data_IF_769801827416
#
_entry.id   IF_769801827416
#
_cell.length_a   1.000
_cell.length_b   1.000
_cell.length_c   1.000
_cell.angle_alpha   90.00
_cell.angle_beta   90.00
_cell.angle_gamma   90.00
#
_symmetry.space_group_name_H-M   'P 1'
#
loop_
_entity.id
_entity.type
_entity.pdbx_description
1 polymer ?
#
# COMPACT_ATOMS: atom_id res chain seq x y z
N UNK A 1 25.64 -5.77 0.53
CA UNK A 1 24.74 -5.98 -0.62
C UNK A 1 23.67 -5.76 0.64
N UNK A 2 22.54 -4.48 -0.41
CA UNK A 2 21.93 -3.72 0.34
C UNK A 2 20.22 -4.29 0.39
N UNK A 3 19.74 -4.65 0.99
CA UNK A 3 18.70 -5.16 1.79
C UNK A 3 17.36 -4.15 0.90
N UNK A 4 17.03 -4.35 0.11
CA UNK A 4 15.94 -3.50 -0.51
C UNK A 4 14.44 -2.95 0.08
N UNK A 5 14.37 -4.46 0.81
CA UNK A 5 12.55 -4.32 1.57
C UNK A 5 13.29 -5.25 2.80
N UNK A 6 12.87 -5.04 4.08
CA UNK A 6 13.57 -6.22 5.31
C UNK A 6 12.04 -7.02 5.44
N UNK A 7 12.66 -8.26 5.47
CA UNK A 7 11.92 -9.18 6.16
C UNK A 7 11.20 -8.41 7.90
N UNK A 8 9.54 -8.64 7.83
CA UNK A 8 9.20 -8.43 9.02
C UNK A 8 10.06 -7.44 9.66
N UNK A 9 9.72 -6.33 10.02
CA UNK A 9 10.41 -5.20 10.80
C UNK A 9 9.52 -5.85 12.51
N UNK A 10 11.24 -6.34 13.26
CA UNK A 10 11.02 -6.04 14.58
C UNK A 10 10.89 -5.35 15.19
N UNK A 11 9.97 -4.70 16.08
CA UNK A 11 9.78 -3.58 16.84
C UNK A 11 11.46 -3.29 17.65
N UNK A 12 11.43 -2.33 17.21
CA UNK A 12 12.77 -1.75 17.73
C UNK A 12 12.67 0.04 17.28
N UNK A 13 13.86 0.59 18.13
CA UNK A 13 13.98 1.93 18.30
C UNK A 13 13.80 2.82 16.84
N UNK A 14 14.42 1.73 15.62
CA UNK A 14 14.30 2.42 14.05
C UNK A 14 13.49 2.29 13.75
N UNK A 15 12.56 1.41 13.79
CA UNK A 15 11.37 0.96 13.62
C UNK A 15 9.95 2.32 14.21
N UNK A 16 9.97 2.28 15.14
CA UNK A 16 9.11 3.61 15.46
C UNK A 16 9.81 4.94 15.23
N UNK A 17 11.25 5.26 15.05
CA UNK A 17 11.43 6.22 14.28
C UNK A 17 11.07 6.80 12.84
N UNK A 18 11.38 5.50 12.15
CA UNK A 18 10.81 5.60 10.94
C UNK A 18 9.27 5.49 10.92
N UNK A 19 8.05 4.91 11.43
CA UNK A 19 7.19 5.18 11.71
C UNK A 19 6.53 6.47 11.98
N UNK A 20 7.08 7.52 13.22
CA UNK A 20 6.62 8.88 13.71
C UNK A 20 7.28 9.57 12.13
N UNK A 21 8.40 9.67 11.63
CA UNK A 21 8.89 9.97 10.03
C UNK A 21 8.19 10.17 9.27
N UNK A 22 7.02 9.08 8.93
CA UNK A 22 5.89 9.04 7.95
C UNK A 22 4.87 9.70 8.22
N UNK A 23 4.89 9.42 9.23
CA UNK A 23 3.41 9.99 10.10
C UNK A 23 3.54 11.68 10.35
N UNK A 24 4.48 11.80 10.58
CA UNK A 24 4.97 13.56 10.72
C UNK A 24 5.46 14.34 9.82
N UNK A 25 5.68 13.68 8.73
CA UNK A 25 6.32 14.18 7.09
C UNK A 25 4.88 14.66 6.44
N UNK A 26 5.25 15.86 5.93
CA UNK A 26 4.18 16.46 4.85
C UNK A 26 3.81 15.59 4.44
N UNK A 27 2.63 16.32 4.38
CA UNK A 27 1.87 15.19 3.01
C UNK A 27 2.10 15.77 1.35
N UNK A 28 2.79 15.17 0.46
CA UNK A 28 2.82 15.14 -0.88
C UNK A 28 1.57 15.83 -1.60
N UNK A 29 1.93 16.77 -2.53
CA UNK A 29 1.13 17.46 -2.88
C UNK A 29 -0.60 16.66 -3.60
N UNK A 30 -1.78 17.08 -3.07
CA UNK A 30 -2.96 15.96 -2.77
C UNK A 30 -2.98 14.99 -2.30
N UNK A 31 -2.03 14.27 -1.51
CA UNK A 31 -2.45 13.20 -0.79
C UNK A 31 -2.88 13.88 0.50
N UNK A 32 -3.91 12.83 1.13
CA UNK A 32 -4.59 12.75 2.33
C UNK A 32 -4.23 11.74 3.05
N UNK A 33 -3.39 12.10 4.64
CA UNK A 33 -3.31 10.83 5.07
C UNK A 33 -3.26 11.11 6.64
N UNK A 34 -3.45 9.96 7.72
CA UNK A 34 -3.62 10.21 8.70
C UNK A 34 -2.72 9.24 9.38
N UNK A 35 -2.71 9.19 10.39
CA UNK A 35 -2.21 7.81 11.83
C UNK A 35 -3.22 7.41 12.47
N UNK A 36 -3.94 6.63 12.32
CA UNK A 36 -5.00 5.56 12.92
C UNK A 36 -4.61 5.22 14.18
N UNK A 37 -4.80 4.80 15.29
CA UNK A 37 -4.37 4.51 16.38
C UNK A 37 -5.21 2.90 16.71
N UNK A 38 -6.44 2.77 15.47
CA UNK A 38 -7.58 1.94 15.64
C UNK A 38 -8.15 1.49 14.17
N UNK A 39 -8.92 0.36 14.39
CA UNK A 39 -9.37 -0.28 13.14
C UNK A 39 -10.60 0.70 12.86
N UNK A 40 -10.83 1.57 14.21
CA UNK A 40 -12.55 2.26 13.73
C UNK A 40 -11.72 4.16 13.24
N UNK A 41 -10.95 4.35 14.05
CA UNK A 41 -10.40 5.41 13.18
C UNK A 41 -9.87 5.27 11.74
N UNK A 42 -9.43 4.37 11.43
CA UNK A 42 -9.13 3.82 10.09
C UNK A 42 -9.94 4.03 9.20
N UNK A 43 -11.55 2.92 9.43
CA UNK A 43 -12.29 3.24 8.62
C UNK A 43 -13.11 4.47 8.48
N UNK A 44 -13.27 5.11 9.86
CA UNK A 44 -13.50 6.59 9.79
C UNK A 44 -12.52 7.85 8.79
N UNK A 45 -11.23 7.57 9.08
CA UNK A 45 -10.79 8.23 7.92
C UNK A 45 -10.67 8.01 6.64
N UNK A 46 -10.84 6.43 6.44
CA UNK A 46 -11.14 5.66 4.89
C UNK A 46 -12.68 6.30 4.23
N UNK A 47 -13.51 6.73 4.91
CA UNK A 47 -14.88 7.02 4.45
C UNK A 47 -14.62 8.47 4.61
N UNK A 48 -13.91 9.29 5.43
CA UNK A 48 -14.02 10.70 4.99
C UNK A 48 -12.96 11.20 3.56
N UNK A 49 -11.72 10.12 3.87
CA UNK A 49 -10.98 10.39 2.52
C UNK A 49 -11.55 10.06 1.51
N UNK A 50 -12.59 8.66 1.17
CA UNK A 50 -12.96 8.37 -0.04
C UNK A 50 -14.04 8.96 -0.25
N UNK A 51 -14.98 10.00 0.84
CA UNK A 51 -16.22 10.70 0.54
C UNK A 51 -17.13 9.62 0.20
N UNK A 52 -17.23 8.50 0.79
CA UNK A 52 -18.40 7.61 0.64
C UNK A 52 -18.37 6.60 2.22
N UNK A 53 -19.46 6.52 2.52
CA UNK A 53 -20.07 5.63 4.12
C UNK A 53 -19.76 4.06 3.25
N UNK A 54 -19.81 3.45 2.39
CA UNK A 54 -20.18 1.83 1.94
C UNK A 54 -18.30 1.64 1.69
N UNK A 55 -17.39 1.04 2.07
CA UNK A 55 -16.25 0.69 1.92
C UNK A 55 -16.47 -0.90 1.46
N UNK A 56 -15.44 -1.35 0.55
CA UNK A 56 -14.85 -2.77 0.59
C UNK A 56 -13.50 -2.64 1.07
N UNK A 57 -13.03 -3.54 2.18
CA UNK A 57 -11.89 -3.64 2.38
C UNK A 57 -10.95 -4.75 1.79
N UNK A 58 -9.66 -4.14 1.23
CA UNK A 58 -9.18 -5.73 -0.11
C UNK A 58 -7.63 -5.63 0.80
N UNK A 59 -6.95 -7.29 0.82
CA UNK A 59 -6.05 -7.27 1.75
C UNK A 59 -4.84 -8.48 0.62
N UNK A 60 -4.14 -8.60 0.83
CA UNK A 60 -2.78 -9.50 0.11
C UNK A 60 -3.59 -11.20 1.06
N UNK A 61 -3.58 -11.77 0.36
CA UNK A 61 -3.47 -13.29 1.37
C UNK A 61 -2.41 -13.62 1.12
N UNK A 62 -1.85 -14.17 2.53
CA UNK A 62 -0.71 -15.10 3.07
C UNK A 62 -0.34 -15.83 1.93
N UNK A 63 0.94 -15.97 1.43
CA UNK A 63 1.54 -16.70 0.49
C UNK A 63 2.72 -17.57 1.02
N UNK A 64 2.65 -18.70 1.18
CA UNK A 64 3.22 -19.81 1.55
C UNK A 64 4.79 -19.61 0.96
N UNK A 65 4.43 -20.07 -0.21
CA UNK A 65 5.47 -20.50 -1.75
C UNK A 65 6.12 -19.06 -1.86
N UNK A 66 7.49 -19.60 -2.40
CA UNK A 66 8.06 -18.23 -3.28
C UNK A 66 7.82 -18.45 -4.42
N UNK A 67 7.59 -19.50 -5.13
CA UNK A 67 7.88 -19.57 -6.19
C UNK A 67 6.57 -19.75 -6.90
N UNK A 68 5.88 -18.88 -7.89
CA UNK A 68 4.81 -18.49 -8.54
C UNK A 68 4.52 -18.11 -9.51
N UNK A 69 3.52 -17.83 -10.39
CA UNK A 69 3.01 -17.19 -11.71
C UNK A 69 1.99 -16.41 -11.57
N UNK A 70 1.97 -15.38 -12.22
CA UNK A 70 0.75 -14.50 -12.26
C UNK A 70 -0.04 -15.02 -13.56
N UNK A 71 -1.18 -15.22 -12.78
CA UNK A 71 -2.64 -16.02 -13.51
C UNK A 71 -3.14 -14.90 -14.27
N UNK A 72 -4.20 -14.01 -13.08
CA UNK A 72 -5.35 -13.17 -13.53
C UNK A 72 -4.97 -11.78 -12.36
N UNK A 73 -5.08 -10.85 -13.26
CA UNK A 73 -4.84 -9.29 -12.45
C UNK A 73 -6.41 -8.72 -13.17
N UNK A 74 -6.92 -8.67 -12.31
CA UNK A 74 -8.17 -7.56 -11.74
C UNK A 74 -8.18 -6.00 -11.18
N UNK A 75 -8.09 -5.48 -12.29
CA UNK A 75 -8.48 -4.09 -11.94
C UNK A 75 -9.57 -3.56 -11.42
N UNK A 76 -9.42 -2.75 -10.55
CA UNK A 76 -10.81 -2.10 -9.53
C UNK A 76 -10.75 -0.60 -10.27
N UNK A 77 -11.89 -0.35 -10.71
CA UNK A 77 -12.25 0.90 -11.87
C UNK A 77 -12.47 1.77 -10.20
N UNK A 78 -11.56 2.26 -9.83
CA UNK A 78 -11.77 3.60 -8.98
C UNK A 78 -10.14 4.00 -8.71
N UNK A 79 -10.96 5.47 -9.28
CA UNK A 79 -10.01 6.40 -9.40
C UNK A 79 -9.14 7.25 -7.87
N UNK A 80 -10.13 6.66 -6.92
CA UNK A 80 -8.96 7.02 -5.61
C UNK A 80 -9.24 5.77 -4.64
N UNK A 81 -8.42 5.47 -3.78
CA UNK A 81 -8.72 4.53 -2.98
C UNK A 81 -7.35 4.79 -1.42
N UNK A 82 -7.79 3.86 -0.42
CA UNK A 82 -6.93 4.56 1.01
C UNK A 82 -6.56 3.51 0.95
N UNK A 83 -4.83 3.46 0.95
CA UNK A 83 -3.99 2.30 1.68
C UNK A 83 -3.46 2.79 2.88
N UNK A 84 -3.73 1.48 3.60
CA UNK A 84 -3.50 1.60 5.01
C UNK A 84 -2.00 0.66 5.40
N UNK A 85 -1.42 1.02 6.03
CA UNK A 85 0.23 0.07 6.10
C UNK A 85 0.01 -0.19 7.70
N UNK A 86 0.04 -1.17 8.11
CA UNK A 86 0.24 -1.45 9.43
C UNK A 86 1.94 -0.86 9.57
N UNK A 87 2.00 -0.48 11.08
CA UNK A 87 3.34 0.42 11.21
C UNK A 87 3.53 0.00 12.66
N UNK A 88 4.97 -0.26 12.89
CA UNK A 88 5.28 -0.85 14.13
C UNK A 88 5.64 -0.19 15.46
N UNK A 89 4.56 0.72 16.22
CA UNK A 89 4.68 1.27 17.45
C UNK A 89 4.20 0.04 18.58
N UNK A 90 4.47 0.64 19.96
CA UNK A 90 3.76 -0.75 21.18
C UNK A 90 2.70 -0.94 21.16
N UNK A 91 1.86 0.25 20.30
CA UNK A 91 0.38 0.01 20.08
C UNK A 91 -0.08 -0.48 18.88
N UNK A 92 -1.23 -0.51 18.59
CA UNK A 92 -1.79 -0.55 17.06
C UNK A 92 -2.12 0.51 17.02
N UNK A 93 -1.33 1.03 15.14
CA UNK A 93 -0.94 1.75 14.66
C UNK A 93 -0.82 1.52 13.23
N UNK A 94 -1.49 2.61 12.69
CA UNK A 94 -1.75 2.39 10.98
C UNK A 94 -1.08 3.96 10.20
N UNK A 95 -0.22 3.93 9.12
CA UNK A 95 0.02 4.72 8.47
C UNK A 95 -0.89 4.83 7.11
N UNK A 96 -1.95 5.50 6.95
CA UNK A 96 -3.17 5.77 6.03
C UNK A 96 -2.80 6.83 5.10
N UNK A 97 -2.89 6.49 3.67
CA UNK A 97 -2.93 7.73 2.76
C UNK A 97 -3.51 7.78 1.82
N UNK A 98 -4.10 8.48 0.66
CA UNK A 98 -4.88 8.66 -0.17
C UNK A 98 -4.05 9.49 -1.14
N UNK A 99 -3.75 9.07 -2.63
CA UNK A 99 -3.21 9.63 -3.52
C UNK A 99 -3.78 9.66 -4.57
N UNK A 100 -4.25 10.87 -5.54
CA UNK A 100 -4.98 10.85 -6.77
C UNK A 100 -4.09 10.07 -7.69
N UNK A 101 -5.38 9.47 -8.57
CA UNK A 101 -4.59 8.24 -9.91
C UNK A 101 -3.80 7.69 -9.14
N UNK A 102 -4.52 7.07 -8.32
CA UNK A 102 -3.85 5.42 -7.36
C UNK A 102 -5.32 4.44 -8.28
N UNK A 103 -4.04 3.73 -8.70
CA UNK A 103 -5.17 1.88 -9.24
C UNK A 103 -4.90 0.99 -8.54
N UNK A 104 -5.28 -0.05 -8.13
CA UNK A 104 -5.69 -1.24 -7.71
C UNK A 104 -5.55 -2.59 -8.04
N UNK A 105 -5.20 -3.68 -7.84
CA UNK A 105 -5.27 -4.34 -8.95
C UNK A 105 -5.34 -5.84 -8.06
N UNK A 106 -6.25 -6.45 -7.78
CA UNK A 106 -6.25 -7.98 -7.25
C UNK A 106 -5.73 -9.43 -8.31
N UNK A 107 -4.50 -9.76 -7.98
CA UNK A 107 -3.29 -10.32 -8.53
C UNK A 107 -3.54 -12.26 -8.02
N UNK A 108 -4.24 -12.77 -9.09
CA UNK A 108 -3.66 -14.32 -8.75
C UNK A 108 -2.73 -14.49 -9.22
N UNK A 109 -2.41 -15.34 -8.04
CA UNK A 109 -0.38 -16.26 -7.60
C UNK A 109 -1.13 -17.85 -8.19
N UNK A 110 -0.56 -18.95 -9.01
CA UNK A 110 -0.29 -20.06 -8.95
C UNK A 110 0.58 -20.51 -8.82
N UNK A 111 0.89 -21.72 -9.11
CA UNK A 111 1.87 -22.49 -8.83
C UNK A 111 2.47 -22.69 -10.48
N UNK A 112 4.00 -22.90 -10.66
CA UNK A 112 4.60 -22.96 -12.39
C UNK A 112 4.49 -24.19 -13.09
N UNK A 113 4.22 -25.09 -12.33
CA UNK A 113 4.23 -26.74 -12.65
C UNK A 113 2.71 -27.03 -12.69
N UNK A 114 1.83 -26.97 -11.58
CA UNK A 114 0.60 -27.74 -11.12
C UNK A 114 -0.78 -26.81 -11.75
N UNK A 115 -0.26 -24.85 -11.92
CA UNK A 115 -1.28 -24.33 -12.06
C UNK A 115 -2.40 -24.29 -11.03
N UNK A 116 -2.05 -24.87 -10.08
CA UNK A 116 -2.95 -25.08 -8.82
C UNK A 116 -2.97 -23.40 -8.14
N UNK A 117 -4.23 -22.80 -7.68
CA UNK A 117 -4.03 -21.31 -6.65
C UNK A 117 -3.83 -21.63 -5.61
N UNK A 118 -2.81 -20.52 -5.79
CA UNK A 118 -1.68 -20.23 -4.36
C UNK A 118 -2.68 -19.15 -3.20
N UNK A 119 -2.63 -18.19 -3.83
CA UNK A 119 -3.07 -16.77 -3.41
C UNK A 119 -3.76 -16.20 -4.00
N UNK A 120 -4.37 -14.99 -3.37
CA UNK A 120 -4.95 -13.57 -4.52
C UNK A 120 -4.26 -12.72 -3.14
N UNK A 121 -3.10 -12.11 -4.20
CA UNK A 121 -2.60 -10.63 -3.57
C UNK A 121 -2.98 -9.04 -4.28
N UNK A 122 -2.78 -8.15 -3.42
CA UNK A 122 -3.09 -6.83 -3.51
C UNK A 122 -1.79 -5.94 -4.18
N UNK A 123 -1.74 -5.32 -5.17
CA UNK A 123 -0.92 -4.32 -5.60
C UNK A 123 -1.49 -3.12 -6.05
N UNK A 124 -0.72 -2.04 -5.95
CA UNK A 124 -1.45 -0.48 -6.14
C UNK A 124 -0.25 0.19 -6.56
N UNK A 125 -0.42 0.98 -7.66
CA UNK A 125 0.01 1.72 -8.70
C UNK A 125 -0.15 2.91 -8.55
N UNK A 126 0.95 3.87 -8.45
CA UNK A 126 0.82 5.63 -7.73
C UNK A 126 0.97 5.59 -9.86
N UNK A 127 -0.15 6.32 -11.21
CA UNK A 127 0.03 6.62 -12.03
C UNK A 127 0.28 7.94 -12.62
N UNK A 128 0.49 8.79 -11.41
CA UNK A 128 1.40 10.52 -11.36
C UNK A 128 2.00 10.24 -10.44
N UNK A 129 3.32 10.39 -10.89
CA UNK A 129 4.27 10.71 -9.68
C UNK A 129 4.88 12.02 -9.53
N UNK A 130 4.53 13.20 -10.31
CA UNK A 130 4.95 14.17 -10.95
C UNK A 130 4.97 15.36 -9.62
N UNK A 131 3.70 15.56 -9.00
CA UNK A 131 3.56 15.81 -7.43
C UNK A 131 4.70 15.24 -6.40
N UNK A 132 5.48 14.36 -6.36
CA UNK A 132 6.26 13.90 -5.68
C UNK A 132 8.00 14.20 -5.33
N UNK A 133 8.21 14.34 -3.94
CA UNK A 133 9.14 14.97 -4.10
C UNK A 133 10.68 13.98 -4.48
N UNK A 134 11.09 15.08 -5.52
CA UNK A 134 12.32 14.64 -6.00
C UNK A 134 13.23 13.54 -5.55
N UNK A 135 13.60 13.61 -4.00
CA UNK A 135 14.04 12.85 -3.61
C UNK A 135 13.30 11.79 -2.48
N UNK A 136 12.19 11.46 -3.45
CA UNK A 136 11.33 10.38 -2.57
C UNK A 136 12.02 8.87 -2.85
N UNK A 137 11.41 8.09 -2.08
CA UNK A 137 12.99 6.80 -2.35
C UNK A 137 12.55 5.72 -3.06
N UNK A 138 11.34 6.27 -3.90
CA UNK A 138 10.37 5.94 -4.94
C UNK A 138 11.81 5.55 -6.24
N UNK A 139 11.80 6.88 -6.43
CA UNK A 139 12.96 7.24 -7.83
C UNK A 139 14.52 6.76 -7.30
N UNK A 140 14.94 6.53 -6.40
CA UNK A 140 16.33 5.81 -6.14
C UNK A 140 16.03 4.10 -6.64
N UNK A 141 15.23 3.44 -6.81
CA UNK A 141 14.57 1.86 -6.35
C UNK A 141 14.28 1.49 -7.98
N UNK A 142 13.33 2.63 -8.58
CA UNK A 142 12.63 2.56 -9.61
C UNK A 142 13.62 3.57 -10.97
N UNK A 143 14.59 3.90 -10.48
CA UNK A 143 15.29 5.07 -11.49
C UNK A 143 15.23 5.62 -12.86
N UNK A 144 14.16 6.16 -12.31
CA UNK A 144 13.42 7.75 -12.86
C UNK A 144 12.94 8.64 -11.87
N UNK A 145 12.64 9.94 -12.32
CA UNK A 145 12.74 11.24 -11.96
C UNK A 145 10.84 11.86 -11.83
N UNK A 146 9.97 12.82 -10.94
CA UNK A 146 9.13 12.73 -10.90
C UNK A 146 8.35 12.56 -12.25
N UNK A 147 6.93 12.07 -12.18
CA UNK A 147 6.29 12.56 -13.93
C UNK A 147 6.85 11.33 -15.05
N UNK A 148 8.20 10.90 -14.47
CA UNK A 148 8.83 9.92 -15.92
C UNK A 148 8.28 8.39 -15.94
N UNK A 149 7.53 8.38 -14.60
CA UNK A 149 6.81 6.57 -14.99
C UNK A 149 5.95 6.65 -13.69
N UNK A 150 5.50 5.34 -13.29
CA UNK A 150 4.20 4.97 -12.39
C UNK A 150 4.89 4.40 -11.31
N UNK A 151 4.75 4.18 -9.84
CA UNK A 151 5.88 3.70 -8.70
C UNK A 151 4.57 2.66 -8.84
N UNK A 152 4.89 1.34 -8.46
CA UNK A 152 3.79 0.35 -8.10
C UNK A 152 4.71 -0.66 -7.01
N UNK A 153 4.00 -1.46 -5.88
CA UNK A 153 4.48 -1.68 -5.00
C UNK A 153 3.35 -2.75 -4.73
N UNK A 154 3.59 -3.71 -4.05
CA UNK A 154 2.54 -5.25 -3.32
C UNK A 154 2.44 -4.26 -2.03
N UNK A 155 0.78 -4.56 -1.69
CA UNK A 155 0.50 -4.44 -0.20
C UNK A 155 0.77 -5.72 0.47
N UNK A 156 1.37 -5.77 1.53
CA UNK A 156 1.61 -6.67 2.21
C UNK A 156 0.32 -7.37 2.90
N UNK A 157 0.38 -8.67 3.72
CA UNK A 157 -0.79 -9.67 4.23
C UNK A 157 -1.45 -8.63 5.65
N UNK A 158 -0.95 -7.77 6.04
CA UNK A 158 -1.14 -7.08 6.87
C UNK A 158 -1.59 -5.72 7.01
N UNK A 159 -1.43 -5.05 5.59
CA UNK A 159 -1.89 -3.95 4.94
C UNK A 159 -3.46 -4.02 4.43
N UNK A 160 -3.86 -2.96 4.60
CA UNK A 160 -5.37 -2.68 3.97
C UNK A 160 -5.61 -1.87 2.79
N UNK A 161 -6.39 -2.13 2.04
CA UNK A 161 -6.75 -0.82 1.04
C UNK A 161 -8.12 -0.98 0.94
N UNK A 162 -8.52 0.32 1.13
CA UNK A 162 -10.18 0.56 1.16
C UNK A 162 -10.41 0.96 -0.42
N UNK A 163 -11.43 0.32 -0.77
CA UNK A 163 -12.41 1.49 -1.98
C UNK A 163 -13.46 1.38 -1.75
N UNK A 164 -14.41 2.40 -2.35
CA UNK A 164 -15.65 2.90 -2.23
C UNK A 164 -16.34 2.10 -3.26
N UNK A 165 -17.44 1.67 -2.65
CA UNK A 165 -18.82 1.03 -3.21
C UNK A 165 -19.82 2.12 -2.56
N UNK A 166 -20.66 1.64 -3.90
CA UNK A 166 -21.92 2.24 -4.16
C UNK A 166 -22.91 0.93 -3.41
#
# INVERSE_FOLDING_TARGET
>A
MTKLFPQSFELSKNSMETTLSHCNAEAIKGEIKNCPKSLEEMISFSKFALGKNRLLALASQRTKKSDFLLRKIKKYDRKKIVACHEVYLPFAAYFCHSISSTQIYAVDLVEPETRLPVSTVIAICQMDTSAWPANHVAFKILKFSPGEGEACHWMSNIDLAWIAVD
#
